data_IF_730445115656
#
_entry.id   IF_730445115656
#
_cell.length_a   1.000
_cell.length_b   1.000
_cell.length_c   1.000
_cell.angle_alpha   90.00
_cell.angle_beta   90.00
_cell.angle_gamma   90.00
#
_symmetry.space_group_name_H-M   'P 1'
#
loop_
_entity.id
_entity.type
_entity.pdbx_description
1 polymer ?
#
# COMPACT_ATOMS: atom_id res chain seq x y z
N UNK A 1 -2.02 -14.67 -3.19
CA UNK A 1 -1.54 -13.27 -2.21
C UNK A 1 -2.12 -12.09 -2.98
N UNK A 2 -2.95 -11.41 -1.79
CA UNK A 2 -2.92 -10.01 -2.53
C UNK A 2 -2.16 -8.87 -2.07
N UNK A 3 -2.07 -8.19 -3.28
CA UNK A 3 -1.13 -6.40 -3.35
C UNK A 3 -2.13 -5.66 -3.88
N UNK A 4 -1.93 -4.41 -2.77
CA UNK A 4 -2.40 -3.36 -3.25
C UNK A 4 -1.37 -2.46 -3.77
N UNK A 5 -1.26 -1.69 -4.95
CA UNK A 5 -0.18 -0.99 -5.33
C UNK A 5 -0.89 0.48 -5.86
N UNK A 6 -0.30 1.13 -5.96
CA UNK A 6 -0.93 3.05 -6.71
C UNK A 6 0.07 2.87 -7.90
N UNK A 7 -0.63 2.93 -8.95
CA UNK A 7 -0.21 3.29 -10.37
C UNK A 7 -0.97 4.52 -10.77
N UNK A 8 0.13 5.56 -11.43
CA UNK A 8 -0.06 6.27 -12.25
C UNK A 8 -0.05 6.53 -14.02
N UNK A 9 -1.30 6.76 -14.49
CA UNK A 9 -1.21 6.42 -16.10
C UNK A 9 -0.01 7.53 -16.57
N UNK A 10 0.54 6.72 -17.71
CA UNK A 10 1.90 7.56 -17.66
C UNK A 10 3.01 8.01 -17.53
N UNK A 11 3.26 7.24 -16.26
CA UNK A 11 4.11 7.52 -14.88
C UNK A 11 5.32 7.36 -15.33
N UNK A 12 5.13 5.78 -16.04
CA UNK A 12 6.19 4.72 -16.04
C UNK A 12 7.39 5.24 -17.53
N UNK A 13 6.52 6.07 -18.63
CA UNK A 13 7.18 6.85 -19.78
C UNK A 13 7.44 7.61 -19.35
N UNK A 14 7.02 8.34 -18.32
CA UNK A 14 7.42 9.58 -17.99
C UNK A 14 9.04 9.62 -17.06
N UNK A 15 9.52 8.90 -16.53
CA UNK A 15 10.10 8.07 -15.72
C UNK A 15 11.37 7.91 -16.92
N UNK A 16 10.85 7.09 -18.14
CA UNK A 16 11.98 6.59 -18.88
C UNK A 16 12.27 7.88 -19.69
N UNK A 17 11.57 8.78 -20.01
CA UNK A 17 12.00 10.02 -20.82
C UNK A 17 12.99 10.82 -19.66
N UNK A 18 12.42 10.90 -18.29
CA UNK A 18 12.92 11.79 -17.61
C UNK A 18 14.63 11.28 -16.96
N UNK A 19 14.78 10.04 -17.10
CA UNK A 19 16.31 8.77 -16.95
C UNK A 19 17.21 9.05 -17.84
N UNK A 20 16.61 9.76 -19.28
CA UNK A 20 17.81 10.42 -20.44
C UNK A 20 18.18 11.52 -19.98
N UNK A 21 17.46 12.48 -18.93
CA UNK A 21 18.44 13.99 -18.71
C UNK A 21 18.77 13.25 -17.01
N UNK A 22 18.69 12.57 -16.46
CA UNK A 22 19.33 12.39 -15.14
C UNK A 22 19.07 10.66 -14.42
N UNK A 23 20.12 10.47 -14.50
CA UNK A 23 20.84 9.04 -14.47
C UNK A 23 20.38 8.45 -13.39
N UNK A 24 20.22 9.34 -11.73
CA UNK A 24 20.04 8.93 -10.72
C UNK A 24 18.46 9.15 -10.36
N UNK A 25 17.75 9.91 -11.43
CA UNK A 25 16.46 10.10 -11.06
C UNK A 25 15.72 8.50 -10.83
N UNK A 26 15.89 7.28 -10.86
CA UNK A 26 15.54 6.06 -10.32
C UNK A 26 15.26 5.89 -9.10
N UNK A 27 16.68 6.43 -8.75
CA UNK A 27 16.66 5.99 -6.89
C UNK A 27 15.76 7.01 -6.16
N UNK A 28 16.02 8.61 -6.74
CA UNK A 28 15.17 9.55 -6.62
C UNK A 28 13.85 9.59 -6.21
N UNK A 29 13.13 8.74 -7.33
CA UNK A 29 12.06 8.57 -7.53
C UNK A 29 11.07 7.12 -6.49
N UNK A 30 12.37 6.24 -6.67
CA UNK A 30 11.87 5.34 -4.91
C UNK A 30 11.99 6.08 -4.02
N UNK A 31 12.77 6.53 -3.52
CA UNK A 31 12.68 7.47 -2.35
C UNK A 31 11.52 8.67 -1.87
N UNK A 32 10.68 9.28 -3.21
CA UNK A 32 9.22 10.09 -3.07
C UNK A 32 8.59 8.57 -2.68
N UNK A 33 8.53 7.44 -3.38
CA UNK A 33 6.97 6.89 -3.39
C UNK A 33 7.38 5.60 -2.01
N UNK A 34 8.59 5.22 -1.58
CA UNK A 34 8.65 4.63 -0.18
C UNK A 34 7.62 5.33 0.62
N UNK A 35 7.41 6.93 1.22
CA UNK A 35 6.75 7.65 2.31
C UNK A 35 5.85 7.05 2.09
N UNK A 36 5.06 6.82 0.74
CA UNK A 36 3.76 6.32 0.56
C UNK A 36 3.38 5.21 0.95
N UNK A 37 4.08 4.36 0.88
CA UNK A 37 3.57 3.12 1.34
C UNK A 37 3.96 2.70 2.75
N UNK A 38 4.91 3.66 3.36
CA UNK A 38 5.06 3.30 4.82
C UNK A 38 3.95 4.22 5.43
N UNK A 39 3.64 5.20 4.90
CA UNK A 39 2.44 5.72 5.45
C UNK A 39 1.22 4.88 5.49
N UNK A 40 0.94 4.15 4.86
CA UNK A 40 -0.13 2.70 4.79
C UNK A 40 0.17 1.70 5.79
N UNK A 41 1.45 1.64 5.42
CA UNK A 41 2.14 0.70 6.18
C UNK A 41 1.89 0.22 7.73
N UNK A 42 2.20 1.87 8.22
CA UNK A 42 2.15 2.50 10.05
C UNK A 42 0.92 2.47 10.20
N UNK A 43 -0.21 3.11 9.39
CA UNK A 43 -1.44 3.39 9.54
C UNK A 43 -2.21 1.90 9.84
N UNK A 44 -2.10 1.08 9.05
CA UNK A 44 -2.77 -0.15 8.98
C UNK A 44 -1.94 -0.73 10.08
N UNK A 45 -1.03 -0.85 10.47
CA UNK A 45 -0.38 -1.38 11.25
C UNK A 45 -0.98 -1.10 13.18
N UNK A 46 -1.22 0.12 13.19
CA UNK A 46 -1.68 0.51 14.50
C UNK A 46 -3.07 0.30 14.58
N UNK A 47 -3.87 0.43 13.20
CA UNK A 47 -5.09 -0.14 13.01
C UNK A 47 -5.18 -1.76 13.64
N UNK A 48 -4.63 -2.10 13.09
CA UNK A 48 -4.73 -4.05 13.64
C UNK A 48 -4.19 -4.13 14.42
N UNK A 49 -2.91 -3.34 15.50
CA UNK A 49 -2.88 -3.46 17.49
C UNK A 49 -3.79 -3.09 17.88
N UNK A 50 -5.04 -2.29 17.66
CA UNK A 50 -5.80 -1.33 18.30
C UNK A 50 -7.06 -2.57 18.52
N UNK A 51 -6.80 -3.26 16.83
CA UNK A 51 -8.41 -4.29 16.80
C UNK A 51 -8.03 -5.02 18.26
N UNK A 52 -6.55 -5.89 18.10
CA UNK A 52 -6.40 -7.17 18.93
C UNK A 52 -6.65 -8.10 18.14
N UNK A 53 -6.57 -9.40 18.91
CA UNK A 53 -6.63 -10.42 18.54
C UNK A 53 -6.00 -10.96 17.39
N UNK A 54 -6.99 -11.40 16.34
CA UNK A 54 -6.43 -12.27 15.09
C UNK A 54 -5.49 -11.17 14.72
N UNK A 55 -6.32 -9.80 14.21
CA UNK A 55 -5.15 -9.03 13.81
C UNK A 55 -3.88 -8.50 13.67
N UNK A 56 -3.99 -7.84 15.41
CA UNK A 56 -2.63 -7.90 15.98
C UNK A 56 -1.51 -8.92 15.83
N UNK A 57 -1.89 -10.85 15.76
CA UNK A 57 -0.78 -11.52 15.29
C UNK A 57 -0.82 -11.19 14.11
N UNK A 58 -1.47 -11.50 13.13
CA UNK A 58 -1.67 -11.38 11.92
C UNK A 58 -0.57 -9.93 11.08
N UNK A 59 -0.88 -8.73 11.61
CA UNK A 59 0.44 -8.09 10.90
C UNK A 59 1.68 -8.21 11.63
N UNK A 60 1.84 -8.82 12.70
CA UNK A 60 3.27 -8.63 12.52
C UNK A 60 4.29 -9.48 11.49
N UNK A 61 3.63 -10.81 10.68
CA UNK A 61 4.50 -11.27 9.57
C UNK A 61 3.97 -10.82 8.78
N UNK A 62 2.52 -11.13 8.43
CA UNK A 62 1.72 -10.88 7.09
C UNK A 62 1.84 -9.55 6.22
N UNK A 63 2.20 -8.48 7.00
CA UNK A 63 2.20 -6.96 6.27
C UNK A 63 3.69 -6.79 5.79
N UNK A 64 3.72 -6.72 4.14
CA UNK A 64 5.10 -5.66 3.67
C UNK A 64 4.26 -4.60 3.09
N UNK A 65 5.53 -3.77 2.90
CA UNK A 65 5.53 -2.42 1.85
C UNK A 65 6.64 -2.10 1.58
N UNK A 66 6.97 -1.51 0.26
CA UNK A 66 7.76 -1.03 -0.36
C UNK A 66 7.76 0.22 -1.74
N UNK A 67 8.53 0.07 -2.20
CA UNK A 67 8.39 1.11 -3.74
C UNK A 67 9.26 0.85 -4.65
N UNK A 68 8.84 0.42 -6.09
CA UNK A 68 10.09 0.66 -6.86
C UNK A 68 9.61 2.05 -7.77
N UNK A 69 10.29 2.84 -8.30
CA UNK A 69 10.45 4.13 -9.17
C UNK A 69 9.30 4.62 -9.46
N UNK A 70 7.75 4.09 -9.53
CA UNK A 70 6.93 3.72 -10.33
C UNK A 70 5.46 3.53 -9.56
N UNK A 71 6.27 3.05 -8.56
CA UNK A 71 5.01 2.28 -8.18
C UNK A 71 5.12 2.42 -6.24
N UNK A 72 4.28 2.53 -5.77
CA UNK A 72 4.35 2.81 -4.25
C UNK A 72 2.98 1.22 -3.80
N UNK A 73 3.68 -0.03 -3.03
CA UNK A 73 2.90 -0.93 -2.97
C UNK A 73 3.01 -1.61 -1.13
N UNK A 74 1.70 -2.04 -1.08
CA UNK A 74 1.25 -2.78 0.29
C UNK A 74 1.44 -4.39 -0.04
N UNK A 75 1.78 -5.18 0.61
CA UNK A 75 1.26 -6.57 0.29
C UNK A 75 0.93 -7.42 1.33
N UNK A 76 -0.08 -8.38 1.55
CA UNK A 76 -0.66 -9.24 2.54
C UNK A 76 -0.02 -10.42 2.05
N UNK A 77 1.00 -11.03 2.91
CA UNK A 77 2.01 -11.82 2.42
C UNK A 77 1.68 -13.50 2.96
N UNK A 78 0.33 -14.31 2.68
CA UNK A 78 0.05 -15.44 3.22
C UNK A 78 0.97 -16.48 3.47
N UNK A 79 2.00 -16.50 2.79
CA UNK A 79 2.82 -17.73 3.00
C UNK A 79 3.68 -17.75 4.03
N UNK A 80 3.99 -16.02 5.08
CA UNK A 80 4.61 -15.80 5.99
C UNK A 80 3.76 -15.85 7.36
N UNK A 81 1.92 -15.38 7.30
CA UNK A 81 1.36 -15.49 7.68
C UNK A 81 -0.24 -15.95 7.56
N UNK A 82 -0.47 -17.26 7.32
CA UNK A 82 -1.46 -17.55 6.86
C UNK A 82 -3.07 -16.94 7.14
N UNK A 83 -2.94 -16.35 8.13
CA UNK A 83 -4.08 -15.45 8.98
C UNK A 83 -4.32 -14.25 8.55
N UNK A 84 -3.50 -13.79 7.29
CA UNK A 84 -3.17 -11.93 7.49
C UNK A 84 -4.59 -12.15 6.48
N UNK A 85 -5.20 -12.96 5.50
CA UNK A 85 -6.37 -12.47 4.34
C UNK A 85 -7.37 -12.25 5.38
N UNK A 86 -7.73 -13.16 5.87
CA UNK A 86 -8.82 -13.58 6.96
C UNK A 86 -8.89 -12.12 8.38
N UNK A 87 -7.59 -11.73 8.45
CA UNK A 87 -7.56 -10.71 9.46
C UNK A 87 -7.85 -9.71 8.71
N UNK A 88 -7.49 -9.53 7.38
CA UNK A 88 -8.33 -8.26 6.36
C UNK A 88 -9.60 -8.25 5.84
N UNK A 89 -10.06 -9.08 5.91
CA UNK A 89 -11.04 -9.56 5.08
C UNK A 89 -12.27 -10.21 5.77
N UNK A 90 -11.96 -10.52 7.46
CA UNK A 90 -12.73 -11.30 7.81
C UNK A 90 -12.61 -12.77 6.91
N UNK A 91 -14.04 -13.60 7.81
CA UNK A 91 -13.94 -14.93 7.46
C UNK A 91 -15.66 -15.28 7.56
N UNK A 92 -16.03 -16.34 6.32
CA UNK A 92 -17.30 -16.94 6.52
C UNK A 92 -17.82 -17.20 7.43
N UNK A 93 -19.29 -18.09 7.03
CA UNK A 93 -19.86 -18.68 8.74
C UNK A 93 -19.15 -19.95 9.05
N UNK A 94 -17.88 -20.21 8.09
CA UNK A 94 -17.94 -21.92 8.51
C UNK A 94 -16.90 -22.11 9.67
N UNK A 95 -16.86 -22.93 10.85
CA UNK A 95 -16.39 -23.30 11.67
C UNK A 95 -14.62 -23.31 11.48
N UNK A 96 -14.32 -23.43 10.11
CA UNK A 96 -12.36 -23.27 10.10
C UNK A 96 -12.55 -21.46 10.32
N UNK A 97 -13.13 -20.71 9.96
CA UNK A 97 -12.84 -19.61 10.21
C UNK A 97 -13.29 -18.53 11.42
N UNK A 98 -14.15 -19.11 11.71
CA UNK A 98 -14.15 -18.70 13.09
C UNK A 98 -13.79 -18.11 13.95
N UNK A 99 -12.34 -17.96 13.94
CA UNK A 99 -11.48 -17.17 14.41
C UNK A 99 -11.15 -15.66 13.57
N UNK A 100 -11.91 -15.55 12.61
CA UNK A 100 -12.12 -14.37 11.94
C UNK A 100 -13.06 -13.29 12.19
N UNK A 101 -13.22 -12.25 12.21
CA UNK A 101 -14.37 -11.40 12.05
C UNK A 101 -15.43 -11.58 10.66
N UNK A 102 -16.84 -11.02 10.56
CA UNK A 102 -17.54 -11.05 9.78
C UNK A 102 -16.68 -10.62 8.30
N UNK A 103 -17.21 -11.19 7.22
CA UNK A 103 -16.73 -10.75 5.83
C UNK A 103 -16.58 -9.11 5.61
N UNK A 104 -15.60 -9.04 4.98
CA UNK A 104 -15.54 -7.47 4.78
C UNK A 104 -14.38 -7.09 3.17
N UNK A 105 -14.44 -8.42 2.32
CA UNK A 105 -13.88 -8.98 1.49
C UNK A 105 -14.40 -7.67 0.08
N UNK A 106 -15.57 -7.18 0.32
CA UNK A 106 -15.82 -6.28 -1.10
C UNK A 106 -16.94 -4.61 -0.45
N UNK A 107 -17.04 -4.04 -1.25
CA UNK A 107 -17.51 -2.71 -1.32
C UNK A 107 -17.41 -1.60 -0.97
N UNK A 108 -17.37 -0.28 -0.20
CA UNK A 108 -16.66 0.48 0.06
C UNK A 108 -16.04 0.45 1.68
N UNK A 109 -16.56 -0.45 2.47
CA UNK A 109 -16.31 -0.78 3.66
C UNK A 109 -15.63 -2.13 4.02
N UNK A 110 -14.82 -2.02 2.76
CA UNK A 110 -13.87 -3.29 2.70
C UNK A 110 -12.64 -3.44 3.71
N UNK A 111 -12.29 -4.80 4.06
CA UNK A 111 -11.20 -4.62 4.49
C UNK A 111 -11.38 -4.19 6.31
N UNK A 112 -10.64 -4.29 7.51
CA UNK A 112 -9.91 -4.14 8.80
C UNK A 112 -8.99 -3.03 8.85
N UNK A 113 -8.27 -3.34 8.29
CA UNK A 113 -7.06 -2.69 9.02
C UNK A 113 -6.28 -1.79 7.58
N UNK A 114 -5.84 -2.78 6.54
CA UNK A 114 -5.21 -2.22 5.17
C UNK A 114 -6.09 -1.05 4.54
N UNK A 115 -7.33 -1.73 4.23
CA UNK A 115 -8.19 -1.09 3.22
C UNK A 115 -9.10 0.33 4.08
N UNK A 116 -9.30 0.24 4.82
CA UNK A 116 -9.40 1.37 5.71
C UNK A 116 -8.38 2.29 5.65
N UNK A 117 -7.02 2.18 6.23
CA UNK A 117 -6.07 2.35 5.96
C UNK A 117 -5.85 3.66 4.79
N UNK A 118 -5.95 2.68 3.92
CA UNK A 118 -5.56 3.73 2.66
C UNK A 118 -6.59 4.66 2.20
N UNK A 119 -7.99 4.11 2.27
CA UNK A 119 -9.35 5.26 2.71
C UNK A 119 -9.17 5.99 3.10
N UNK A 120 -8.59 6.21 4.26
CA UNK A 120 -8.20 7.66 5.24
C UNK A 120 -7.00 8.47 5.21
N UNK A 121 -6.24 7.40 4.57
CA UNK A 121 -5.18 8.32 4.04
C UNK A 121 -4.93 9.33 2.42
N UNK A 122 -5.97 8.59 1.73
CA UNK A 122 -6.29 8.62 0.42
C UNK A 122 -5.99 10.59 -0.08
N UNK A 123 -6.23 11.31 0.57
CA UNK A 123 -5.96 12.57 0.36
C UNK A 123 -4.41 13.16 0.50
N UNK A 124 -3.66 12.33 1.74
CA UNK A 124 -2.56 12.62 2.00
C UNK A 124 -1.43 11.58 0.94
N UNK A 125 -2.30 10.56 0.35
CA UNK A 125 -1.22 10.03 -0.48
C UNK A 125 -1.44 10.49 -1.70
N UNK A 126 -2.66 10.99 -2.46
CA UNK A 126 -2.84 11.98 -3.82
C UNK A 126 -1.79 13.18 -3.71
N UNK A 127 -1.82 14.21 -2.25
CA UNK A 127 -0.58 15.09 -2.06
C UNK A 127 0.68 14.48 -2.89
N UNK A 128 0.77 13.58 -1.83
CA UNK A 128 2.65 12.99 -2.58
C UNK A 128 2.75 12.42 -3.64
N UNK A 129 1.75 11.81 -4.14
CA UNK A 129 1.80 11.61 -5.84
C UNK A 129 2.24 12.63 -6.20
N UNK A 130 0.98 13.67 -6.35
CA UNK A 130 1.22 14.88 -7.28
C UNK A 130 2.42 15.57 -7.03
N UNK A 131 3.14 15.72 -5.70
CA UNK A 131 4.42 16.03 -5.56
C UNK A 131 5.47 15.47 -6.19
N UNK A 132 5.56 14.37 -5.87
CA UNK A 132 6.34 13.60 -6.81
C UNK A 132 6.60 13.81 -8.03
N UNK A 133 5.60 13.69 -8.80
CA UNK A 133 4.95 13.94 -10.11
C UNK A 133 5.33 15.62 -10.77
N UNK A 134 5.26 16.21 -9.79
CA UNK A 134 5.81 17.56 -10.49
C UNK A 134 6.93 17.73 -10.60
N UNK A 135 7.73 17.29 -9.53
CA UNK A 135 9.26 17.14 -9.33
C UNK A 135 9.48 16.11 -10.46
N UNK A 136 9.35 15.69 -11.13
CA UNK A 136 9.78 14.62 -11.70
C UNK A 136 9.66 15.17 -12.96
N UNK A 137 8.56 15.95 -13.55
CA UNK A 137 8.40 17.04 -14.62
C UNK A 137 9.48 18.03 -14.80
N UNK A 138 10.06 18.91 -13.43
CA UNK A 138 11.09 19.40 -13.52
C UNK A 138 12.11 19.06 -13.80
N UNK A 139 13.01 17.93 -13.38
CA UNK A 139 13.70 16.95 -13.27
C UNK A 139 13.83 16.91 -14.94
N UNK A 140 12.91 16.92 -15.66
CA UNK A 140 12.59 16.17 -16.91
C UNK A 140 12.52 17.39 -18.03
N UNK A 141 12.59 18.88 -17.16
CA UNK A 141 12.79 19.50 -18.05
C UNK A 141 11.42 20.00 -18.59
N UNK A 142 10.17 20.10 -18.08
CA UNK A 142 8.89 20.48 -18.21
C UNK A 142 8.64 21.49 -17.08
N UNK A 143 8.38 22.65 -17.75
CA UNK A 143 7.96 24.19 -16.91
C UNK A 143 6.68 23.91 -16.67
#
# INVERSE_FOLDING_TARGET
MATSRVDIDGLKELVRDARRVDRELPKTMRQQMLPISQTVFRGATQQAMSLGGVHRHAVRRGLKAGATQNTAWIRLVASREPTILGAEFGGGRSPRTRQFPPWRGSGRNAGYFVYPTIRSESDDIMRRLEAAVLDLMRRAGFR
#
